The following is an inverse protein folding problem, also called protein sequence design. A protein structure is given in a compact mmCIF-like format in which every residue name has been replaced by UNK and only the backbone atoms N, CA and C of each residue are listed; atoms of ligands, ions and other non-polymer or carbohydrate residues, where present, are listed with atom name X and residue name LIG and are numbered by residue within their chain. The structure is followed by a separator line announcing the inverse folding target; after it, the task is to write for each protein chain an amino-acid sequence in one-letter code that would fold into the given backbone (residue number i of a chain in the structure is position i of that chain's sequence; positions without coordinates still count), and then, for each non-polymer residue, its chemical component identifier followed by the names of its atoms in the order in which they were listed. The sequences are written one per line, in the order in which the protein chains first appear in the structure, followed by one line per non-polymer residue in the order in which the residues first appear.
data_IF_851952626410
#
_entry.id   IF_851952626410
#
_cell.length_a   1.000
_cell.length_b   1.000
_cell.length_c   1.000
_cell.angle_alpha   90.00
_cell.angle_beta   90.00
_cell.angle_gamma   90.00
#
_symmetry.space_group_name_H-M   'P 1'
#
loop_
_entity.id
_entity.type
_entity.pdbx_description
1 polymer ?
#
# COMPACT_ATOMS: atom_id res chain seq x y z
N UNK A 1 14.40 -22.68 -9.82
CA UNK A 1 13.62 -21.48 -9.71
C UNK A 1 13.58 -21.10 -11.74
N UNK A 2 13.07 -20.34 -12.06
CA UNK A 2 13.17 -20.10 -13.57
C UNK A 2 14.23 -18.41 -13.73
N UNK A 3 15.01 -18.54 -14.38
CA UNK A 3 15.58 -17.64 -15.53
C UNK A 3 14.46 -16.80 -15.05
N UNK A 4 13.27 -16.58 -15.91
CA UNK A 4 12.50 -15.46 -16.27
C UNK A 4 12.06 -14.81 -14.52
N UNK A 5 11.73 -15.66 -13.71
CA UNK A 5 11.56 -15.23 -12.37
C UNK A 5 12.19 -14.78 -11.57
N UNK A 6 13.34 -14.86 -11.84
CA UNK A 6 15.02 -14.51 -11.53
C UNK A 6 15.10 -12.84 -12.36
N UNK A 7 15.00 -12.42 -13.57
CA UNK A 7 14.86 -11.21 -13.88
C UNK A 7 13.15 -10.74 -13.87
N UNK A 8 12.11 -10.97 -13.71
CA UNK A 8 11.37 -10.11 -12.69
C UNK A 8 11.30 -9.44 -11.47
N UNK A 9 12.61 -10.63 -10.43
CA UNK A 9 12.22 -9.80 -9.51
C UNK A 9 13.81 -9.01 -9.28
N UNK A 10 14.86 -9.01 -10.25
CA UNK A 10 15.76 -7.65 -10.08
C UNK A 10 15.22 -7.15 -10.95
N UNK A 11 14.42 -6.83 -12.06
CA UNK A 11 14.22 -5.60 -12.59
C UNK A 11 12.41 -4.91 -11.49
N UNK A 12 12.00 -6.04 -10.73
CA UNK A 12 10.92 -4.78 -9.32
C UNK A 12 11.70 -4.40 -8.38
N UNK A 13 12.68 -4.99 -8.33
CA UNK A 13 13.75 -4.44 -7.21
C UNK A 13 14.50 -3.47 -7.55
N UNK A 14 14.54 -2.96 -9.13
CA UNK A 14 15.67 -1.82 -9.42
C UNK A 14 14.56 -1.01 -9.47
N UNK A 15 13.49 -1.32 -9.96
CA UNK A 15 12.08 0.06 -10.49
C UNK A 15 11.67 0.44 -8.84
N UNK A 16 11.88 -0.28 -7.84
CA UNK A 16 11.43 0.18 -6.16
C UNK A 16 12.73 0.43 -5.64
N UNK A 17 13.99 0.69 -5.60
CA UNK A 17 14.79 1.35 -5.69
C UNK A 17 15.08 2.94 -6.51
N UNK A 18 14.97 3.04 -7.58
CA UNK A 18 14.64 3.70 -8.68
C UNK A 18 13.51 4.90 -7.66
N UNK A 19 12.52 4.11 -7.53
CA UNK A 19 11.19 4.79 -7.21
C UNK A 19 11.70 5.74 -5.72
N UNK A 20 12.02 5.13 -4.94
CA UNK A 20 12.46 5.12 -3.79
C UNK A 20 13.82 6.60 -3.81
N UNK A 21 14.54 6.69 -5.01
CA UNK A 21 15.60 7.86 -5.04
C UNK A 21 14.89 9.38 -5.64
N UNK A 22 13.61 8.63 -6.88
CA UNK A 22 13.13 9.74 -7.56
C UNK A 22 12.52 10.52 -6.89
N UNK A 23 11.91 9.51 -5.90
CA UNK A 23 10.36 10.46 -5.25
C UNK A 23 10.55 11.57 -4.02
N UNK A 24 11.11 12.74 -4.17
CA UNK A 24 11.05 13.60 -3.40
C UNK A 24 10.01 13.87 -2.69
N UNK A 25 9.38 13.19 -1.41
CA UNK A 25 8.56 13.20 -0.59
C UNK A 25 8.75 14.23 0.38
N UNK A 26 8.03 15.34 0.94
CA UNK A 26 7.84 16.22 2.00
C UNK A 26 7.62 15.51 3.26
N UNK A 27 8.93 14.95 3.67
CA UNK A 27 8.95 14.82 5.07
C UNK A 27 8.56 15.60 6.24
N UNK A 28 7.70 14.67 7.55
CA UNK A 28 7.20 15.82 8.32
C UNK A 28 6.86 14.72 8.96
N UNK A 29 7.14 14.53 10.44
CA UNK A 29 6.79 13.90 11.15
C UNK A 29 5.50 14.03 11.63
N UNK A 30 4.50 13.26 12.04
CA UNK A 30 2.99 13.38 12.36
C UNK A 30 2.67 12.36 13.64
N UNK A 31 2.06 13.02 15.01
CA UNK A 31 1.48 12.66 15.98
C UNK A 31 0.23 12.16 15.45
N UNK A 32 -0.40 10.81 15.99
CA UNK A 32 -1.72 10.24 14.89
C UNK A 32 -2.58 11.41 15.47
N UNK A 33 -2.98 11.79 16.39
CA UNK A 33 -3.95 12.58 16.95
C UNK A 33 -3.87 13.97 15.87
N UNK A 34 -2.75 14.59 15.08
CA UNK A 34 -2.41 15.55 14.62
C UNK A 34 -2.73 15.25 12.85
N UNK A 35 -2.45 14.47 12.93
CA UNK A 35 -3.08 13.86 11.43
C UNK A 35 -4.29 13.74 10.61
N UNK A 36 -4.88 14.54 9.93
CA UNK A 36 -5.81 14.74 9.17
C UNK A 36 -6.25 13.57 7.95
N UNK A 37 -5.13 13.29 7.68
CA UNK A 37 -5.27 12.27 6.41
C UNK A 37 -4.56 11.38 6.24
N UNK A 38 -4.52 9.85 6.93
CA UNK A 38 -4.56 8.84 6.92
C UNK A 38 -4.74 7.69 5.59
N UNK A 39 -3.94 6.89 5.24
CA UNK A 39 -3.65 5.74 4.16
C UNK A 39 -3.08 4.55 5.44
N UNK A 40 -4.17 3.33 4.71
CA UNK A 40 -3.76 2.20 5.22
C UNK A 40 -3.61 1.35 4.09
N UNK A 41 -2.24 0.47 4.14
CA UNK A 41 -2.30 -1.37 3.17
C UNK A 41 -1.89 -1.81 3.90
N UNK A 42 -2.94 -3.10 3.37
CA UNK A 42 -2.56 -4.32 4.06
C UNK A 42 -2.83 -5.59 2.70
N UNK A 43 -2.52 -6.81 3.74
CA UNK A 43 -2.98 -7.62 2.79
C UNK A 43 -4.73 -8.20 2.84
N UNK A 44 -5.08 -8.14 2.15
CA UNK A 44 -6.66 -8.04 1.68
C UNK A 44 -7.30 -9.28 1.16
N UNK A 45 -6.30 -10.49 1.32
CA UNK A 45 -6.21 -12.21 0.55
C UNK A 45 -7.53 -12.55 1.58
N UNK A 46 -7.10 -12.35 3.21
CA UNK A 46 -7.98 -13.15 4.02
C UNK A 46 -9.01 -12.14 4.50
N UNK A 47 -10.38 -12.82 4.25
CA UNK A 47 -11.63 -12.18 5.12
C UNK A 47 -12.00 -11.81 6.76
N UNK A 48 -10.36 -12.57 6.98
CA UNK A 48 -10.89 -12.06 8.73
C UNK A 48 -9.52 -10.90 8.85
N UNK A 49 -8.60 -10.69 8.47
CA UNK A 49 -7.89 -9.53 8.64
C UNK A 49 -8.83 -8.37 7.56
N UNK A 50 -9.71 -8.06 6.52
CA UNK A 50 -10.37 -7.54 6.27
C UNK A 50 -11.19 -6.88 7.20
N UNK A 51 -11.53 -7.95 8.11
CA UNK A 51 -12.93 -7.24 9.32
C UNK A 51 -11.85 -6.64 10.29
N UNK A 52 -10.86 -7.06 10.64
CA UNK A 52 -9.99 -6.47 11.81
C UNK A 52 -9.39 -4.96 11.32
N UNK A 53 -9.07 -5.01 9.71
CA UNK A 53 -8.63 -3.37 9.36
C UNK A 53 -9.93 -3.02 9.25
N UNK A 54 -11.56 -2.98 8.99
CA UNK A 54 -12.60 -2.43 9.06
C UNK A 54 -12.82 -1.62 10.59
N UNK A 55 -12.73 -3.10 11.88
CA UNK A 55 -12.39 -2.44 12.63
C UNK A 55 -11.63 -1.16 13.48
N UNK A 56 -10.38 -1.47 12.75
CA UNK A 56 -9.43 -0.45 13.46
C UNK A 56 -9.55 0.81 12.77
N UNK A 57 -10.21 1.04 10.95
CA UNK A 57 -10.41 2.09 10.67
C UNK A 57 -11.43 2.90 10.99
N UNK A 58 -12.49 1.94 11.46
CA UNK A 58 -13.55 2.74 12.13
C UNK A 58 -13.50 3.67 13.43
N UNK A 59 -12.50 2.99 14.42
CA UNK A 59 -11.61 3.41 15.13
C UNK A 59 -10.89 4.71 15.18
N UNK A 60 -10.23 4.67 14.01
CA UNK A 60 -9.27 5.39 13.44
C UNK A 60 -9.57 7.06 12.72
N UNK A 61 -10.73 6.60 12.44
CA UNK A 61 -11.77 7.56 11.64
C UNK A 61 -12.00 9.26 12.45
N UNK A 62 -12.31 8.49 13.86
CA UNK A 62 -12.86 9.75 14.34
C UNK A 62 -11.71 10.69 14.45
N UNK A 63 -12.25 12.31 14.30
CA UNK A 63 -11.68 13.29 13.90
C UNK A 63 -10.96 13.62 12.94
N UNK A 64 -10.73 12.38 11.74
CA UNK A 64 -10.06 12.75 10.68
C UNK A 64 -10.70 12.87 9.38
N UNK A 65 -10.11 13.73 8.40
CA UNK A 65 -10.77 14.46 7.47
C UNK A 65 -11.00 13.44 6.50
N UNK A 66 -9.93 12.27 6.54
CA UNK A 66 -10.14 10.85 5.25
C UNK A 66 -9.18 9.80 5.95
N UNK A 67 -9.92 9.04 6.16
CA UNK A 67 -9.06 7.22 6.46
C UNK A 67 -9.36 6.84 5.17
N UNK A 68 -8.41 6.24 4.25
CA UNK A 68 -8.65 5.61 3.22
C UNK A 68 -7.91 4.47 3.40
N UNK A 69 -8.35 2.97 2.41
CA UNK A 69 -7.40 1.75 2.99
C UNK A 69 -7.64 1.54 1.43
N UNK A 70 -5.97 1.19 1.30
CA UNK A 70 -6.02 0.01 0.05
C UNK A 70 -5.48 -1.53 0.13
N UNK A 71 -6.21 -2.31 -0.08
CA UNK A 71 -5.68 -4.02 0.59
C UNK A 71 -5.47 -4.57 -1.40
N UNK A 72 -4.35 -5.60 -1.11
CA UNK A 72 -3.84 -6.09 -1.89
C UNK A 72 -4.91 -7.88 -1.64
N UNK A 73 -5.02 -8.41 -2.67
CA UNK A 73 -5.70 -9.84 -2.81
C UNK A 73 -4.58 -10.70 -3.54
N UNK A 74 -3.98 -10.99 -2.98
CA UNK A 74 -2.81 -12.09 -3.86
C UNK A 74 -3.66 -13.36 -4.40
N UNK A 75 -4.70 -13.26 -5.45
CA UNK A 75 -5.41 -14.07 -6.07
C UNK A 75 -5.70 -13.08 -7.39
N UNK A 76 -6.01 -14.05 -8.30
CA UNK A 76 -6.38 -13.54 -9.84
C UNK A 76 -7.44 -12.63 -9.36
N UNK A 77 -8.40 -13.20 -8.91
CA UNK A 77 -10.17 -12.62 -8.78
C UNK A 77 -10.59 -12.35 -7.16
N UNK A 78 -10.64 -11.16 -7.26
CA UNK A 78 -11.70 -10.61 -6.03
C UNK A 78 -12.73 -11.11 -5.87
N UNK A 79 -13.02 -11.65 -4.67
CA UNK A 79 -14.42 -12.38 -4.37
C UNK A 79 -15.07 -11.31 -3.77
N UNK A 80 -16.22 -11.26 -3.58
CA UNK A 80 -17.11 -10.06 -2.59
C UNK A 80 -16.41 -9.79 -1.55
N UNK A 81 -16.25 -10.42 -0.93
CA UNK A 81 -15.39 -9.53 0.35
C UNK A 81 -14.62 -8.13 -0.15
N UNK A 82 -14.13 -8.85 -1.31
CA UNK A 82 -12.98 -7.44 -1.95
C UNK A 82 -14.04 -6.23 -2.72
N UNK A 83 -15.29 -5.75 -3.17
CA UNK A 83 -15.70 -5.09 -3.11
C UNK A 83 -14.98 -3.88 -2.65
N UNK A 84 -14.92 -2.99 -2.82
CA UNK A 84 -14.46 -1.36 -3.38
C UNK A 84 -16.17 -0.63 -2.94
N UNK A 85 -15.67 0.09 -1.16
CA UNK A 85 -16.68 0.81 -0.75
C UNK A 85 -16.10 2.38 -0.87
N UNK A 86 -16.66 3.46 0.15
CA UNK A 86 -16.04 4.58 -0.05
C UNK A 86 -14.80 4.70 1.09
N UNK A 87 -13.54 4.96 0.68
CA UNK A 87 -12.87 4.80 0.56
C UNK A 87 -11.84 3.66 1.06
N UNK A 88 -12.63 2.72 0.74
CA UNK A 88 -12.01 1.20 0.94
C UNK A 88 -11.86 0.04 -0.45
N UNK A 89 -10.31 0.31 -0.76
CA UNK A 89 -10.40 -0.10 -2.01
C UNK A 89 -9.50 -1.72 -1.86
N UNK A 90 -9.75 -2.40 -2.80
CA UNK A 90 -8.89 -3.35 -3.46
C UNK A 90 -7.84 -3.52 -4.79
N UNK A 91 -7.29 -4.24 -4.83
CA UNK A 91 -6.31 -4.32 -6.34
C UNK A 91 -5.83 -6.11 -6.24
N UNK A 92 -5.54 -6.65 -7.55
CA UNK A 92 -5.32 -7.95 -7.00
C UNK A 92 -4.03 -7.91 -8.26
N UNK A 93 -3.95 -10.01 -8.72
CA UNK A 93 -2.60 -10.38 -9.30
C UNK A 93 -3.30 -9.01 -11.13
N UNK A 94 -4.81 -8.62 -10.78
CA UNK A 94 -4.79 -8.44 -12.22
C UNK A 94 -4.21 -7.05 -12.56
N UNK A 95 -4.28 -6.68 -11.65
CA UNK A 95 -3.60 -4.90 -11.69
C UNK A 95 -2.41 -4.91 -11.44
N UNK A 96 -1.60 -6.50 -12.07
CA UNK A 96 -0.21 -6.16 -11.72
C UNK A 96 -0.10 -6.39 -13.24
N UNK A 97 1.59 -5.62 -13.58
CA UNK A 97 1.94 -5.57 -15.17
C UNK A 97 3.07 -6.78 -14.89
N UNK A 98 3.69 -7.35 -16.21
CA UNK A 98 4.12 -8.61 -15.95
C UNK A 98 5.46 -9.02 -14.95
N UNK A 99 6.04 -7.89 -14.13
CA UNK A 99 7.62 -7.94 -12.95
C UNK A 99 6.38 -7.40 -11.98
N UNK A 100 5.14 -7.47 -11.93
CA UNK A 100 4.24 -7.02 -10.74
C UNK A 100 4.17 -5.77 -10.13
N UNK A 101 4.04 -4.48 -10.89
CA UNK A 101 4.15 -3.62 -10.35
C UNK A 101 2.55 -3.17 -10.54
N UNK A 102 2.31 -3.06 -9.70
CA UNK A 102 0.92 -2.18 -9.65
C UNK A 102 -0.02 -1.22 -10.79
N UNK A 103 -0.73 -1.25 -11.80
CA UNK A 103 -1.29 -0.42 -12.42
C UNK A 103 -2.95 -0.08 -12.63
N UNK A 104 -3.53 0.97 -12.85
CA UNK A 104 -4.38 1.12 -13.41
C UNK A 104 -5.25 1.96 -12.15
N UNK A 105 -6.58 2.72 -12.57
CA UNK A 105 -7.42 3.71 -12.05
C UNK A 105 -7.04 3.78 -10.48
N UNK A 106 -7.39 2.69 -9.43
CA UNK A 106 -7.02 2.66 -8.58
C UNK A 106 -5.89 3.09 -7.69
N UNK A 107 -4.58 2.48 -8.77
CA UNK A 107 -3.25 2.53 -8.01
C UNK A 107 -3.14 3.84 -8.23
N UNK A 108 -3.48 4.56 -9.37
CA UNK A 108 -3.39 6.12 -10.14
C UNK A 108 -3.94 7.18 -9.00
N UNK A 109 -5.37 7.06 -8.68
CA UNK A 109 -6.03 7.70 -8.02
C UNK A 109 -5.51 7.87 -6.31
N UNK A 110 -4.62 6.51 -5.73
CA UNK A 110 -3.86 6.12 -5.08
C UNK A 110 -2.65 7.26 -4.80
N UNK A 111 -2.13 6.98 -6.26
CA UNK A 111 -0.64 8.08 -6.10
C UNK A 111 -0.38 9.32 -5.72
N UNK A 112 -2.04 9.96 -6.25
CA UNK A 112 -1.98 11.08 -6.64
C UNK A 112 -2.88 11.66 -5.35
N UNK A 113 -3.39 11.09 -4.11
CA UNK A 113 -4.03 11.67 -3.39
C UNK A 113 -2.88 11.85 -2.03
N UNK A 114 -3.21 13.09 -1.71
CA UNK A 114 -2.59 13.44 -0.55
C UNK A 114 -2.74 13.33 0.97
N UNK A 115 -1.50 12.61 1.38
CA UNK A 115 -1.33 11.89 2.83
C UNK A 115 -0.68 12.24 3.68
N UNK A 116 -1.17 12.69 5.51
CA UNK A 116 0.01 12.87 6.26
C UNK A 116 0.59 11.73 6.98
N UNK A 117 -0.36 10.74 6.76
CA UNK A 117 0.38 9.76 7.28
C UNK A 117 0.11 7.99 6.37
N UNK A 118 1.21 7.25 6.50
CA UNK A 118 0.92 5.85 5.69
C UNK A 118 1.14 4.77 6.53
N UNK A 119 0.26 4.24 7.03
CA UNK A 119 0.08 3.21 8.00
C UNK A 119 0.46 1.35 7.07
N UNK A 120 1.44 0.72 7.28
CA UNK A 120 1.44 -0.16 6.76
C UNK A 120 1.35 -1.61 7.51
N UNK A 121 0.23 -1.97 7.32
CA UNK A 121 0.44 -3.25 8.32
C UNK A 121 0.27 -4.75 7.60
N UNK A 122 0.96 -4.63 6.48
CA UNK A 122 1.75 -5.83 5.88
C UNK A 122 2.56 -6.65 6.89
N UNK A 123 2.17 -7.92 7.26
CA UNK A 123 3.35 -8.70 7.92
C UNK A 123 4.16 -9.52 7.10
N UNK A 124 3.58 -9.79 5.89
CA UNK A 124 4.17 -11.07 4.45
C UNK A 124 4.57 -9.65 3.37
N UNK A 125 5.83 -10.08 2.90
CA UNK A 125 6.46 -9.47 2.15
C UNK A 125 6.28 -9.50 0.62
N UNK A 126 5.36 -8.37 -0.19
CA UNK A 126 4.55 -8.65 -1.03
C UNK A 126 4.99 -6.93 -1.74
N UNK A 127 5.76 -7.71 -2.56
CA UNK A 127 6.35 -6.65 -4.18
C UNK A 127 5.30 -5.56 -4.42
N UNK A 128 3.99 -6.07 -4.54
CA UNK A 128 2.82 -4.71 -5.06
C UNK A 128 2.80 -4.17 -4.11
N UNK A 129 2.44 -4.19 -2.87
CA UNK A 129 2.09 -3.67 -1.41
C UNK A 129 3.39 -2.90 -1.23
N UNK A 130 4.74 -3.58 -1.00
CA UNK A 130 5.99 -2.27 -1.07
C UNK A 130 6.08 -1.64 -2.17
N UNK A 131 6.08 -1.68 -2.93
CA UNK A 131 5.93 -0.45 -4.24
C UNK A 131 4.76 0.30 -3.23
N UNK A 132 3.93 0.36 -3.71
CA UNK A 132 2.93 1.38 -3.07
C UNK A 132 3.63 2.34 -1.83
N UNK A 133 3.97 1.50 -0.50
CA UNK A 133 4.25 2.42 0.35
C UNK A 133 5.76 2.99 0.07
N UNK A 134 6.67 2.59 -1.17
CA UNK A 134 7.66 3.44 -1.41
C UNK A 134 7.04 4.77 -2.81
N UNK A 135 6.07 4.29 -3.50
CA UNK A 135 5.86 5.61 -4.24
C UNK A 135 4.56 6.20 -3.74
N UNK A 136 4.10 6.31 -3.03
CA UNK A 136 3.13 6.89 -1.75
C UNK A 136 3.66 8.32 -1.93
N UNK A 137 3.33 9.26 -1.92
CA UNK A 137 3.95 10.80 -1.72
C UNK A 137 3.35 11.15 0.29
N UNK A 138 2.77 10.20 0.48
CA UNK A 138 2.87 10.61 1.91
C UNK A 138 3.73 10.65 3.15
N UNK A 139 3.35 11.97 3.93
CA UNK A 139 4.76 12.68 4.38
C UNK A 139 5.56 11.99 5.47
N UNK A 140 4.57 10.85 6.40
CA UNK A 140 5.30 10.07 7.43
C UNK A 140 4.41 8.76 7.10
N UNK A 141 5.79 7.56 7.70
CA UNK A 141 5.26 6.62 6.85
C UNK A 141 5.33 5.86 7.73
N UNK A 142 4.87 4.43 8.27
CA UNK A 142 4.81 3.80 9.30
C UNK A 142 4.86 2.36 8.50
N UNK A 143 5.88 1.54 9.23
CA UNK A 143 5.66 0.14 8.72
C UNK A 143 6.38 -0.38 9.88
N UNK A 144 6.60 -2.33 8.91
CA UNK A 144 7.35 -3.27 10.02
C UNK A 144 8.82 -2.93 8.81
N UNK A 145 9.67 -2.53 9.64
CA UNK A 145 10.88 -2.77 8.90
C UNK A 145 11.23 -4.28 7.98
N UNK A 146 11.49 -3.76 6.78
CA UNK A 146 12.10 -4.83 5.94
C UNK A 146 13.49 -4.67 5.45
N UNK A 147 13.72 -6.36 5.30
CA UNK A 147 15.45 -5.86 4.83
C UNK A 147 16.11 -5.53 3.38
N UNK A 148 15.05 -5.10 2.93
CA UNK A 148 15.59 -4.90 1.46
C UNK A 148 15.24 -3.29 1.00
N UNK A 149 14.35 -2.47 1.89
CA UNK A 149 14.52 -1.21 1.46
C UNK A 149 13.94 -0.32 2.74
N UNK A 150 14.42 0.55 2.98
CA UNK A 150 14.27 1.56 4.16
C UNK A 150 13.26 2.64 3.47
N UNK A 151 12.02 2.57 3.51
CA UNK A 151 10.81 3.71 3.35
C UNK A 151 10.19 3.68 4.70
N UNK A 152 10.01 2.97 5.79
CA UNK A 152 9.24 3.73 6.97
C UNK A 152 10.28 4.96 7.78
N UNK A 153 9.78 5.87 8.32
CA UNK A 153 9.91 6.85 9.56
C UNK A 153 10.68 6.39 10.75
#
# INVERSE_FOLDING_TARGET
MSIITDIKHWFGHWELRRSNVERKRKHQVFNLSDAKRITILFDGTLPDDIKKVKTFVAKLSKGKDLVSVLGFVNEKDKSFEHMSSLHFDFFSNHELNWYGKPQGMIIENFLKEEYDILIDLTLKQFYPLSYMAVASPAKFKVGRTRNDIDVFD
#
